data_IF_626002130236
#
_entry.id   IF_626002130236
#
_cell.length_a   1.000
_cell.length_b   1.000
_cell.length_c   1.000
_cell.angle_alpha   90.00
_cell.angle_beta   90.00
_cell.angle_gamma   90.00
#
_symmetry.space_group_name_H-M   'P 1'
#
loop_
_entity.id
_entity.type
_entity.pdbx_description
1 polymer ?
#
# COMPACT_ATOMS: atom_id res chain seq x y z
N UNK A 1 18.53 -9.18 4.13
CA UNK A 1 17.02 -8.74 4.63
C UNK A 1 16.04 -9.66 5.53
N UNK A 2 15.58 -9.55 3.72
CA UNK A 2 14.25 -10.15 3.81
C UNK A 2 14.65 -12.00 3.61
N UNK A 3 14.11 -13.03 4.44
CA UNK A 3 14.07 -14.27 3.98
C UNK A 3 12.77 -14.82 3.33
N UNK A 4 12.89 -15.80 1.98
CA UNK A 4 12.00 -16.52 1.55
C UNK A 4 11.69 -17.92 1.71
N UNK A 5 10.76 -18.76 2.37
CA UNK A 5 10.92 -19.72 2.66
C UNK A 5 9.41 -20.32 1.53
N UNK A 6 9.95 -21.40 0.81
CA UNK A 6 9.01 -21.98 -0.62
C UNK A 6 8.68 -23.68 -0.17
N UNK A 7 8.84 -23.94 1.01
CA UNK A 7 9.34 -25.13 1.68
C UNK A 7 7.39 -25.84 1.36
N UNK A 8 6.79 -25.11 1.59
CA UNK A 8 5.52 -25.27 1.56
C UNK A 8 4.65 -25.40 0.52
N UNK A 9 5.46 -25.29 -0.47
CA UNK A 9 4.83 -24.86 -1.77
C UNK A 9 5.26 -26.25 -2.64
N UNK A 10 6.60 -26.81 -2.54
CA UNK A 10 7.00 -28.07 -3.08
C UNK A 10 6.56 -28.98 -3.69
N UNK A 11 5.47 -29.20 -2.74
CA UNK A 11 4.27 -30.35 -3.14
C UNK A 11 3.56 -30.09 -4.13
N UNK A 12 2.86 -28.67 -4.24
CA UNK A 12 2.34 -27.91 -5.36
C UNK A 12 2.81 -27.77 -6.62
N UNK A 13 3.95 -27.51 -6.83
CA UNK A 13 4.50 -26.98 -7.74
C UNK A 13 5.43 -27.95 -8.59
N UNK A 14 5.44 -27.96 -9.70
CA UNK A 14 6.04 -28.91 -10.82
C UNK A 14 7.62 -28.89 -10.67
N UNK A 15 8.52 -30.14 -10.69
CA UNK A 15 9.96 -29.67 -10.76
C UNK A 15 10.30 -29.05 -12.04
N UNK A 16 11.21 -28.55 -11.43
CA UNK A 16 12.02 -27.42 -11.93
C UNK A 16 11.43 -26.35 -12.49
N UNK A 17 9.80 -26.13 -11.89
CA UNK A 17 9.39 -24.56 -11.94
C UNK A 17 9.99 -23.64 -12.32
N UNK A 18 11.10 -23.13 -11.13
CA UNK A 18 11.92 -21.92 -11.32
C UNK A 18 12.75 -21.97 -12.33
N UNK A 19 13.46 -22.98 -12.70
CA UNK A 19 14.45 -23.36 -13.67
C UNK A 19 13.30 -22.86 -15.46
N UNK A 20 12.26 -23.20 -15.44
CA UNK A 20 11.31 -22.71 -16.76
C UNK A 20 11.01 -21.30 -16.72
N UNK A 21 11.59 -20.30 -15.76
CA UNK A 21 11.01 -19.43 -16.18
C UNK A 21 12.05 -18.37 -15.49
N UNK A 22 13.46 -18.94 -15.32
CA UNK A 22 14.32 -17.93 -15.66
C UNK A 22 14.76 -16.78 -16.61
N UNK A 23 14.48 -17.93 -17.93
CA UNK A 23 14.00 -16.69 -18.96
C UNK A 23 13.42 -15.74 -19.37
N UNK A 24 12.15 -15.86 -18.63
CA UNK A 24 11.00 -15.05 -18.89
C UNK A 24 11.47 -13.77 -17.63
N UNK A 25 11.80 -14.19 -16.55
CA UNK A 25 12.78 -13.14 -15.34
C UNK A 25 13.51 -12.58 -15.76
N UNK A 26 14.44 -13.11 -16.33
CA UNK A 26 15.27 -12.05 -17.15
C UNK A 26 14.86 -11.57 -17.87
N UNK A 27 14.14 -11.29 -18.77
CA UNK A 27 13.48 -10.46 -20.07
C UNK A 27 12.38 -9.70 -19.09
N UNK A 28 12.04 -10.01 -17.89
CA UNK A 28 11.45 -9.09 -17.38
C UNK A 28 12.21 -7.89 -16.98
N UNK A 29 13.03 -8.53 -15.71
CA UNK A 29 14.55 -7.87 -14.98
C UNK A 29 14.94 -6.59 -15.85
N UNK A 30 15.07 -7.62 -17.33
CA UNK A 30 15.61 -6.12 -18.51
C UNK A 30 15.01 -5.45 -19.15
N UNK A 31 13.51 -5.84 -18.91
CA UNK A 31 12.82 -4.31 -19.75
C UNK A 31 12.23 -3.40 -18.53
N UNK A 32 11.86 -4.00 -17.02
CA UNK A 32 12.28 -2.98 -15.96
C UNK A 32 13.77 -2.10 -15.58
N UNK A 33 14.64 -2.72 -16.00
CA UNK A 33 16.03 -2.10 -15.90
C UNK A 33 16.61 -1.14 -17.32
N UNK A 34 15.74 -1.38 -18.72
CA UNK A 34 15.88 -0.80 -19.64
C UNK A 34 14.89 0.44 -19.39
N UNK A 35 13.75 0.66 -18.65
CA UNK A 35 12.27 1.14 -19.20
C UNK A 35 11.96 1.40 -20.67
N UNK A 36 11.86 0.15 -21.14
CA UNK A 36 11.83 -0.32 -22.66
C UNK A 36 10.30 -1.29 -22.54
N UNK A 37 10.12 -2.02 -21.85
CA UNK A 37 8.26 -2.84 -21.66
C UNK A 37 7.30 -2.25 -21.89
N UNK A 38 6.47 -3.08 -21.72
CA UNK A 38 5.01 -1.62 -21.98
C UNK A 38 5.04 -1.18 -20.70
N UNK A 39 4.48 0.02 -21.18
CA UNK A 39 4.67 0.79 -19.84
C UNK A 39 6.11 1.41 -19.26
N UNK A 40 6.62 1.39 -19.75
CA UNK A 40 8.28 1.80 -19.60
C UNK A 40 8.34 2.92 -19.07
N UNK A 41 7.07 4.05 -19.35
CA UNK A 41 7.38 5.45 -19.21
C UNK A 41 7.09 5.61 -17.72
N UNK A 42 6.59 4.45 -17.51
CA UNK A 42 6.00 4.76 -15.93
C UNK A 42 6.83 4.05 -14.59
N UNK A 43 8.10 3.92 -14.92
CA UNK A 43 9.05 3.06 -14.23
C UNK A 43 10.36 3.57 -13.19
N UNK A 44 10.33 4.75 -13.17
CA UNK A 44 10.67 5.69 -12.47
C UNK A 44 11.02 4.97 -11.26
N UNK A 45 9.92 4.46 -10.67
CA UNK A 45 10.44 4.04 -9.32
C UNK A 45 11.44 2.73 -9.55
N UNK A 46 12.14 2.04 -10.29
CA UNK A 46 12.93 1.37 -10.00
C UNK A 46 14.08 2.01 -9.55
N UNK A 47 14.46 2.81 -9.94
CA UNK A 47 15.87 3.46 -9.10
C UNK A 47 15.27 4.79 -8.84
N UNK A 48 14.19 4.98 -7.87
CA UNK A 48 14.10 5.99 -7.36
C UNK A 48 14.35 6.38 -5.69
N UNK A 49 14.69 5.42 -5.12
CA UNK A 49 15.31 4.99 -3.94
C UNK A 49 16.78 5.07 -3.90
N UNK A 50 17.33 5.16 -5.68
CA UNK A 50 19.00 5.93 -5.80
C UNK A 50 18.89 7.17 -6.06
N UNK A 51 17.56 7.46 -6.79
CA UNK A 51 18.22 8.99 -7.53
C UNK A 51 16.85 9.80 -7.19
N UNK A 52 16.50 9.67 -6.25
CA UNK A 52 15.15 10.52 -5.87
C UNK A 52 16.04 11.85 -5.70
N UNK A 53 14.84 13.14 -5.51
CA UNK A 53 15.38 14.51 -5.56
C UNK A 53 15.70 15.09 -4.29
N UNK A 54 16.71 15.43 -4.02
CA UNK A 54 17.40 15.36 -2.91
C UNK A 54 17.03 16.94 -2.24
N UNK A 55 16.69 18.05 -3.01
CA UNK A 55 16.20 19.42 -2.53
C UNK A 55 14.89 19.18 -2.39
N UNK A 56 14.25 18.18 -3.16
CA UNK A 56 12.42 18.26 -2.87
C UNK A 56 12.60 16.89 -1.75
N UNK A 57 13.34 16.32 -1.15
CA UNK A 57 13.43 15.38 -0.11
C UNK A 57 13.45 16.44 0.80
N UNK A 58 14.53 17.32 1.02
CA UNK A 58 15.43 18.17 1.94
C UNK A 58 13.30 19.07 2.43
N UNK A 59 12.87 20.07 1.19
CA UNK A 59 11.50 20.46 1.38
C UNK A 59 10.41 19.73 1.79
N UNK A 60 10.48 18.33 1.36
CA UNK A 60 9.45 17.55 2.29
C UNK A 60 9.48 17.37 3.71
N UNK A 61 10.92 17.07 4.24
CA UNK A 61 11.15 17.07 5.86
C UNK A 61 10.97 18.91 6.47
N UNK A 62 11.06 19.49 5.73
CA UNK A 62 11.06 21.01 6.10
C UNK A 62 9.41 21.20 5.97
N UNK A 63 8.54 21.01 5.47
CA UNK A 63 7.09 21.23 5.37
C UNK A 63 6.45 20.58 6.24
N UNK A 64 7.12 18.73 6.80
CA UNK A 64 6.65 18.29 7.67
C UNK A 64 7.02 18.80 8.83
N UNK A 65 8.31 19.44 9.57
CA UNK A 65 8.20 20.08 10.22
C UNK A 65 7.85 21.10 11.02
N UNK A 66 6.88 21.92 9.53
CA UNK A 66 6.04 23.01 9.80
C UNK A 66 4.59 22.64 9.97
N UNK A 67 4.62 21.57 9.54
CA UNK A 67 2.78 20.87 9.34
C UNK A 67 3.10 20.95 11.32
N UNK A 68 4.12 20.09 11.94
CA UNK A 68 3.85 19.52 13.45
C UNK A 68 4.11 20.68 13.96
N UNK A 69 4.38 22.37 13.91
CA UNK A 69 4.93 23.08 14.80
C UNK A 69 3.62 23.95 14.60
N UNK A 70 2.37 24.14 13.38
CA UNK A 70 1.14 24.70 13.09
C UNK A 70 0.05 24.08 13.59
N UNK A 71 -0.03 22.88 13.62
CA UNK A 71 -1.51 21.71 13.42
C UNK A 71 -1.33 21.13 14.51
N UNK A 72 -2.49 20.41 14.70
CA UNK A 72 -2.75 19.36 15.51
C UNK A 72 -3.24 18.42 14.66
N UNK A 73 -4.20 18.80 13.32
CA UNK A 73 -4.67 17.49 12.66
C UNK A 73 -4.05 18.03 11.55
N UNK A 74 -3.88 17.40 10.68
CA UNK A 74 -3.14 16.83 8.92
C UNK A 74 -4.28 16.09 8.65
N UNK A 75 -5.15 16.63 7.33
CA UNK A 75 -6.05 16.36 6.60
C UNK A 75 -5.36 15.71 5.18
N UNK A 76 -4.82 14.40 5.18
CA UNK A 76 -4.28 14.09 3.59
C UNK A 76 -5.74 13.83 2.61
N UNK A 77 -5.78 14.11 2.29
CA UNK A 77 -6.73 14.40 0.61
C UNK A 77 -6.27 13.40 -0.52
N UNK A 78 -6.40 12.07 -0.80
CA UNK A 78 -6.12 11.58 -2.05
C UNK A 78 -7.07 9.88 -1.99
N UNK A 79 -7.17 9.57 -3.05
CA UNK A 79 -7.85 8.39 -3.02
C UNK A 79 -6.80 7.09 -3.94
N UNK A 80 -6.72 6.09 -3.69
CA UNK A 80 -5.87 5.32 -4.49
C UNK A 80 -4.41 4.83 -3.80
N UNK A 81 -3.61 5.23 -4.88
CA UNK A 81 -1.88 5.41 -4.59
C UNK A 81 -1.84 6.45 -3.97
N UNK A 82 -3.14 7.86 -3.91
CA UNK A 82 -2.41 8.84 -3.37
C UNK A 82 -2.90 8.71 -1.57
N UNK A 83 -3.55 7.74 -1.01
CA UNK A 83 -3.82 7.68 0.06
C UNK A 83 -3.00 6.26 1.19
N UNK A 84 -2.87 5.10 0.03
CA UNK A 84 -3.02 4.10 0.84
C UNK A 84 -1.80 3.50 1.29
N UNK A 85 -0.79 3.88 0.55
CA UNK A 85 1.01 3.81 0.48
C UNK A 85 1.46 4.60 2.11
N UNK A 86 1.15 5.55 1.94
CA UNK A 86 1.13 6.97 3.14
C UNK A 86 0.67 6.18 4.71
N UNK A 87 -1.13 5.66 4.70
CA UNK A 87 -1.49 4.95 5.40
C UNK A 87 -1.28 4.05 6.08
N UNK A 88 -0.57 3.02 4.78
CA UNK A 88 -0.07 2.01 5.09
C UNK A 88 1.39 1.63 5.79
N UNK A 89 2.31 2.78 5.48
CA UNK A 89 3.28 2.85 6.66
C UNK A 89 2.93 3.71 7.90
N UNK A 90 2.08 4.64 7.68
CA UNK A 90 1.57 5.08 9.32
C UNK A 90 1.60 4.13 10.10
N UNK A 91 0.32 3.67 9.65
CA UNK A 91 -0.37 2.57 10.67
C UNK A 91 0.30 1.57 10.83
N UNK A 92 1.37 1.06 10.04
CA UNK A 92 2.56 -0.24 10.57
C UNK A 92 3.53 0.28 11.04
N UNK A 93 4.00 1.62 11.48
CA UNK A 93 5.74 1.66 11.83
C UNK A 93 4.74 2.75 13.33
N UNK A 94 3.60 3.37 13.18
CA UNK A 94 3.45 4.56 14.31
C UNK A 94 2.33 3.50 15.08
N UNK A 95 1.10 2.88 14.71
CA UNK A 95 -0.06 2.22 15.00
C UNK A 95 -1.10 2.42 14.25
N UNK A 96 -1.96 1.73 13.92
CA UNK A 96 -3.52 1.60 13.69
C UNK A 96 -4.14 2.97 14.92
N UNK A 97 -3.96 3.03 15.83
CA UNK A 97 -4.56 3.98 17.28
C UNK A 97 -3.25 5.25 17.51
N UNK A 98 -2.68 5.42 16.42
CA UNK A 98 -1.89 6.50 16.16
C UNK A 98 -2.32 8.22 16.76
N UNK A 99 -3.90 8.41 16.19
CA UNK A 99 -5.09 9.05 16.57
C UNK A 99 -4.56 9.42 17.67
N UNK A 100 -4.80 8.03 18.53
CA UNK A 100 -5.25 8.15 20.27
C UNK A 100 -4.57 8.10 21.21
N UNK A 101 -2.96 8.47 20.34
CA UNK A 101 -2.17 8.23 21.07
C UNK A 101 -1.50 10.02 21.68
N UNK A 102 -0.84 9.91 22.99
CA UNK A 102 -0.27 10.77 23.34
C UNK A 102 1.10 11.24 22.24
N UNK A 103 1.39 11.87 21.76
CA UNK A 103 2.17 12.57 20.69
C UNK A 103 2.64 14.31 20.60
N UNK A 104 3.99 14.57 20.10
CA UNK A 104 4.37 15.65 19.15
C UNK A 104 3.75 16.12 17.94
N UNK A 105 3.45 15.36 17.19
CA UNK A 105 3.04 15.09 16.03
C UNK A 105 1.28 15.01 15.85
N UNK A 106 1.00 15.93 14.80
CA UNK A 106 -0.75 16.26 14.17
C UNK A 106 -1.22 14.67 14.18
N UNK A 107 -2.54 14.73 14.44
CA UNK A 107 -3.68 13.65 14.02
C UNK A 107 -3.35 13.36 12.65
N UNK A 108 -2.99 12.00 12.04
CA UNK A 108 -3.29 12.47 10.29
C UNK A 108 -4.67 11.53 10.30
N UNK A 109 -5.53 12.56 9.45
CA UNK A 109 -6.63 12.11 8.95
C UNK A 109 -6.81 11.95 7.61
N UNK A 110 -7.36 10.88 7.30
CA UNK A 110 -7.60 10.75 5.47
C UNK A 110 -8.98 10.80 5.31
N UNK A 111 -8.96 11.68 4.26
CA UNK A 111 -10.52 12.36 3.03
C UNK A 111 -10.63 12.46 2.07
N UNK A 112 -11.14 11.93 1.21
CA UNK A 112 -11.55 12.70 -0.09
C UNK A 112 -10.91 10.77 -0.78
N UNK A 113 -11.35 9.98 -0.17
CA UNK A 113 -11.19 8.04 -0.53
C UNK A 113 -12.11 7.99 -0.76
N UNK A 114 -13.34 8.22 -0.74
CA UNK A 114 -14.46 8.09 -0.81
C UNK A 114 -15.51 9.24 -0.98
N UNK A 115 -17.16 8.71 -1.24
CA UNK A 115 -18.11 9.84 -1.01
C UNK A 115 -19.39 9.75 -0.05
N UNK A 116 -19.02 9.14 0.87
CA UNK A 116 -19.70 8.94 2.31
C UNK A 116 -19.58 10.32 2.67
N UNK A 117 -20.99 10.47 2.75
CA UNK A 117 -21.37 11.67 3.53
C UNK A 117 -20.91 12.08 5.14
N UNK A 118 -21.25 10.80 5.95
CA UNK A 118 -21.11 10.41 7.28
C UNK A 118 -20.01 10.45 7.86
N UNK A 119 -18.88 9.79 6.78
CA UNK A 119 -17.21 9.53 7.21
C UNK A 119 -16.83 10.91 6.53
N UNK A 120 -17.40 11.63 5.88
CA UNK A 120 -16.77 13.05 5.73
C UNK A 120 -17.14 13.53 7.66
N UNK A 121 -18.72 13.77 7.49
CA UNK A 121 -18.89 14.87 9.05
C UNK A 121 -17.97 14.70 10.21
N UNK A 122 -17.57 12.84 10.28
CA UNK A 122 -17.35 12.22 11.44
C UNK A 122 -15.53 13.07 11.50
N UNK A 123 -14.86 13.06 9.97
CA UNK A 123 -13.62 13.69 9.79
C UNK A 123 -13.54 15.17 10.22
N UNK A 124 -14.89 16.18 9.92
CA UNK A 124 -14.86 17.52 10.50
C UNK A 124 -15.26 17.54 11.83
N UNK A 125 -15.77 16.71 12.39
CA UNK A 125 -15.74 16.25 14.18
C UNK A 125 -14.93 16.25 14.62
N UNK A 126 -14.13 15.23 14.04
CA UNK A 126 -12.51 14.86 14.81
C UNK A 126 -11.77 16.06 14.80
N UNK A 127 -12.02 17.23 13.77
CA UNK A 127 -11.20 18.27 13.70
C UNK A 127 -11.59 18.96 14.75
N UNK A 128 -12.74 19.73 14.35
CA UNK A 128 -13.45 20.82 15.72
C UNK A 128 -12.73 21.60 15.99
N UNK A 129 -12.05 22.46 16.76
CA UNK A 129 -11.53 24.00 16.87
C UNK A 129 -10.04 23.87 16.79
N UNK A 130 -9.78 22.30 16.65
CA UNK A 130 -8.29 22.15 16.18
C UNK A 130 -7.77 22.68 15.24
N UNK A 131 -6.16 23.33 15.54
CA UNK A 131 -5.33 23.80 14.23
C UNK A 131 -5.02 22.96 13.10
N UNK A 132 -5.27 22.98 11.96
CA UNK A 132 -5.49 21.66 11.11
C UNK A 132 -4.23 22.48 9.83
N UNK A 133 -4.11 21.33 8.98
CA UNK A 133 -3.72 21.88 7.73
C UNK A 133 -4.03 20.77 6.69
N UNK A 134 -3.71 20.85 5.67
CA UNK A 134 -4.33 19.67 4.10
C UNK A 134 -2.94 19.22 3.16
N UNK A 135 -3.20 18.68 3.30
CA UNK A 135 -2.00 18.02 1.94
C UNK A 135 -2.63 17.30 0.89
N UNK A 136 -2.96 17.91 -0.39
CA UNK A 136 -4.25 17.36 -1.03
C UNK A 136 -3.50 16.64 -2.02
N UNK A 137 -3.40 15.48 -2.71
CA UNK A 137 -2.58 14.59 -3.69
C UNK A 137 -3.68 14.25 -4.56
N UNK A 138 -3.42 14.96 -5.73
CA UNK A 138 -4.02 14.75 -6.96
C UNK A 138 -3.04 15.30 -8.53
N UNK A 139 -2.60 14.24 -9.25
CA UNK A 139 -1.82 14.40 -10.79
C UNK A 139 -2.89 15.55 -11.36
N UNK A 140 -3.95 15.33 -11.65
CA UNK A 140 -5.07 15.77 -12.60
C UNK A 140 -5.07 16.89 -11.54
N UNK A 141 -6.00 17.00 -10.60
CA UNK A 141 -6.23 17.30 -9.56
C UNK A 141 -7.95 17.67 -10.27
N UNK A 142 -8.56 16.57 -11.18
CA UNK A 142 -10.09 16.83 -11.05
C UNK A 142 -10.85 14.95 -10.91
N UNK A 143 -10.00 14.21 -9.88
CA UNK A 143 -10.34 13.32 -9.46
C UNK A 143 -11.70 13.67 -9.10
N UNK A 144 -13.00 13.06 -8.80
CA UNK A 144 -14.09 13.78 -7.87
C UNK A 144 -13.77 13.72 -6.49
N UNK A 145 -13.59 12.59 -6.25
CA UNK A 145 -13.71 12.35 -4.52
C UNK A 145 -13.21 13.44 -4.02
N UNK A 146 -11.64 13.62 -4.23
CA UNK A 146 -10.49 13.98 -3.60
C UNK A 146 -10.62 15.32 -3.90
N UNK A 147 -11.25 16.22 -4.83
CA UNK A 147 -11.49 17.49 -5.65
C UNK A 147 -12.58 17.97 -5.00
N UNK A 148 -13.57 17.16 -4.53
CA UNK A 148 -15.38 17.28 -4.15
C UNK A 148 -14.35 17.68 -2.57
N UNK A 149 -13.43 16.75 -1.01
CA UNK A 149 -13.03 16.58 -0.84
C UNK A 149 -12.33 18.00 0.20
N UNK A 150 -11.42 18.28 -1.13
CA UNK A 150 -10.88 19.52 -1.11
C UNK A 150 -11.22 20.80 -0.85
N UNK A 151 -12.08 20.98 -1.76
CA UNK A 151 -13.16 22.03 -2.09
C UNK A 151 -13.82 22.33 -0.37
N UNK A 152 -14.07 21.61 0.03
CA UNK A 152 -14.55 21.27 1.49
C UNK A 152 -13.84 21.82 2.50
N UNK A 153 -12.74 21.26 1.95
CA UNK A 153 -11.55 21.56 3.52
C UNK A 153 -10.52 22.99 3.18
N UNK A 154 -11.10 23.11 2.10
CA UNK A 154 -10.21 24.46 1.63
C UNK A 154 -11.17 25.61 2.60
N UNK A 155 -12.33 25.44 1.97
CA UNK A 155 -13.01 26.67 2.52
C UNK A 155 -13.16 26.48 4.25
N UNK A 156 -13.38 25.80 4.63
CA UNK A 156 -12.91 25.34 6.01
C UNK A 156 -11.60 26.49 6.66
N UNK A 157 -10.54 26.13 5.76
CA UNK A 157 -9.55 26.63 6.08
C UNK A 157 -9.55 28.32 6.25
N UNK A 158 -9.81 28.50 4.91
CA UNK A 158 -10.05 30.16 4.44
C UNK A 158 -11.46 31.02 5.65
N UNK A 159 -12.45 30.11 6.11
CA UNK A 159 -13.07 30.63 6.99
C UNK A 159 -12.21 30.73 8.52
N UNK A 160 -11.46 30.17 8.88
CA UNK A 160 -10.72 29.82 9.99
C UNK A 160 -9.61 30.53 9.74
N UNK A 161 -8.78 30.67 8.71
CA UNK A 161 -7.96 31.39 8.67
C UNK A 161 -7.87 32.54 8.02
N UNK A 162 -9.07 32.81 7.41
CA UNK A 162 -8.56 33.60 5.96
C UNK A 162 -7.92 33.48 4.59
N UNK A 163 -7.53 34.24 3.76
CA UNK A 163 -6.83 33.55 2.73
C UNK A 163 -5.31 33.04 2.64
N UNK A 164 -4.99 33.62 2.86
CA UNK A 164 -3.39 34.16 3.67
C UNK A 164 -3.02 33.34 4.47
N UNK A 165 -3.58 33.08 5.55
CA UNK A 165 -3.65 31.92 6.56
C UNK A 165 -3.87 30.40 6.22
N UNK A 166 -4.64 30.13 5.11
CA UNK A 166 -5.28 29.20 4.78
C UNK A 166 -4.30 28.42 3.51
N UNK A 167 -3.42 29.52 2.79
CA UNK A 167 -2.31 29.18 2.30
C UNK A 167 -1.35 28.52 2.60
N UNK A 168 -0.85 29.19 3.81
CA UNK A 168 0.48 28.71 4.05
C UNK A 168 0.26 26.99 4.80
N UNK A 169 -1.45 26.50 5.34
CA UNK A 169 -1.69 25.49 5.78
C UNK A 169 -1.94 24.78 4.64
N UNK A 170 -2.06 25.27 2.99
CA UNK A 170 -2.42 24.08 1.92
C UNK A 170 -1.10 23.41 1.31
N UNK A 171 -0.74 21.87 1.11
CA UNK A 171 0.16 21.63 0.93
C UNK A 171 -0.69 21.03 -0.17
N UNK A 172 -0.15 21.13 -1.65
CA UNK A 172 -0.58 20.39 -3.03
C UNK A 172 0.89 19.55 -3.51
N UNK A 173 0.51 18.09 -3.27
CA UNK A 173 1.57 17.50 -4.14
C UNK A 173 0.48 16.65 -5.33
N UNK A 174 0.99 17.50 -6.63
CA UNK A 174 0.15 17.79 -7.88
C UNK A 174 1.35 17.59 -9.00
N UNK A 175 0.62 17.45 -10.19
CA UNK A 175 1.57 17.52 -11.62
C UNK A 175 2.66 18.43 -11.48
N UNK A 176 3.92 18.71 -12.44
CA UNK A 176 4.92 19.35 -11.92
C UNK A 176 4.24 20.87 -12.80
N UNK A 177 3.54 20.61 -14.21
CA UNK A 177 3.84 21.77 -15.03
C UNK A 177 1.63 21.91 -15.75
N UNK A 178 1.26 20.85 -15.30
CA UNK A 178 -0.36 21.19 -15.95
C UNK A 178 -1.45 20.36 -14.84
N UNK A 179 -2.59 20.22 -14.87
CA UNK A 179 -3.42 20.20 -14.55
C UNK A 179 -4.30 21.05 -13.64
N UNK A 180 -5.71 20.75 -13.22
CA UNK A 180 -6.03 22.00 -12.49
C UNK A 180 -5.68 22.08 -10.98
N UNK A 181 -5.33 20.75 -9.96
CA UNK A 181 -4.72 21.18 -9.10
C UNK A 181 -3.17 22.45 -9.43
N UNK A 182 -2.52 21.86 -10.20
CA UNK A 182 -1.22 22.91 -10.34
C UNK A 182 -1.65 24.47 -10.95
N UNK A 183 -2.70 24.20 -11.64
CA UNK A 183 -3.03 25.88 -11.56
C UNK A 183 -3.57 26.56 -10.81
N UNK A 184 -4.41 25.42 -10.03
CA UNK A 184 -4.75 26.23 -8.74
C UNK A 184 -3.75 26.43 -7.75
N UNK A 185 -3.11 25.68 -7.54
CA UNK A 185 -1.70 25.79 -6.47
C UNK A 185 -0.61 27.18 -7.09
N UNK A 186 -0.67 26.97 -8.24
CA UNK A 186 0.08 28.03 -8.56
C UNK A 186 -0.48 29.68 -8.43
N UNK A 187 -1.59 29.70 -8.95
CA UNK A 187 -2.29 30.73 -8.81
C UNK A 187 -2.61 31.42 -7.17
N UNK A 188 -2.91 30.68 -6.36
CA UNK A 188 -2.94 30.46 -4.64
C UNK A 188 -1.35 30.97 -4.35
N UNK A 189 -0.45 30.34 -4.80
CA UNK A 189 0.79 30.16 -4.07
C UNK A 189 0.73 28.91 -3.15
N UNK A 190 0.37 27.84 -2.92
CA UNK A 190 0.31 26.83 -2.27
C UNK A 190 2.00 26.27 -2.43
N UNK A 191 2.23 25.82 -1.30
CA UNK A 191 3.55 24.92 -0.99
C UNK A 191 3.29 23.83 -1.56
N UNK A 192 4.21 23.46 -2.92
CA UNK A 192 4.12 22.24 -4.08
C UNK A 192 4.87 21.28 -3.93
N UNK A 193 4.10 19.74 -4.16
CA UNK A 193 5.29 18.71 -4.42
C UNK A 193 4.78 18.03 -5.36
N UNK A 194 6.07 17.55 -6.11
CA UNK A 194 5.75 16.60 -7.18
C UNK A 194 5.39 15.77 -7.44
N UNK A 195 4.13 15.20 -8.05
CA UNK A 195 3.62 13.69 -8.29
C UNK A 195 4.87 13.54 -10.12
N UNK A 196 5.88 12.25 -10.05
CA UNK A 196 6.61 12.13 -10.89
C UNK A 196 5.71 11.93 -11.68
N UNK A 197 5.95 11.86 -12.98
CA UNK A 197 5.42 11.67 -14.84
C UNK A 197 5.07 10.47 -14.92
N UNK A 198 6.76 9.95 -14.50
CA UNK A 198 7.41 8.36 -14.51
C UNK A 198 6.65 7.62 -13.79
N UNK A 199 6.24 7.90 -12.58
CA UNK A 199 5.57 6.95 -11.71
C UNK A 199 4.20 6.66 -11.30
N UNK A 200 3.68 5.68 -11.93
CA UNK A 200 2.09 5.47 -11.74
C UNK A 200 1.66 5.57 -9.91
N UNK A 201 0.09 5.71 -9.68
CA UNK A 201 -0.06 6.13 -8.45
C UNK A 201 0.49 4.88 -7.34
N UNK A 202 -0.24 3.66 -7.78
CA UNK A 202 0.12 2.47 -6.72
C UNK A 202 1.90 1.96 -6.68
N UNK A 203 2.53 2.76 -7.35
CA UNK A 203 4.20 2.99 -7.39
C UNK A 203 4.57 3.72 -6.66
N UNK A 204 4.01 4.97 -5.84
CA UNK A 204 3.94 6.45 -5.85
C UNK A 204 4.28 6.28 -4.00
N UNK A 205 4.51 5.29 -3.53
CA UNK A 205 4.57 5.51 -2.03
C UNK A 205 6.29 6.16 -1.56
N UNK A 206 6.51 5.94 -2.01
CA UNK A 206 8.55 6.55 -2.22
C UNK A 206 8.47 7.94 -2.88
N UNK A 207 7.60 8.65 -3.01
CA UNK A 207 8.16 9.76 -3.87
C UNK A 207 7.15 10.83 -2.72
N UNK A 208 6.78 12.12 -2.97
CA UNK A 208 6.07 13.49 -2.04
C UNK A 208 4.81 12.80 -1.93
N UNK A 209 4.18 11.86 -2.65
CA UNK A 209 2.71 11.32 -2.39
C UNK A 209 2.53 10.70 -0.65
N UNK A 210 3.79 9.75 -0.64
CA UNK A 210 4.05 8.79 0.64
C UNK A 210 4.56 9.86 1.87
N UNK A 211 5.52 10.43 1.08
CA UNK A 211 6.77 10.82 2.06
C UNK A 211 6.33 12.00 2.66
N UNK A 212 6.01 12.97 2.25
CA UNK A 212 5.26 14.38 3.10
C UNK A 212 3.69 13.74 4.20
N UNK A 213 3.08 13.11 4.05
CA UNK A 213 2.47 12.67 5.38
C UNK A 213 2.80 11.47 6.16
N UNK A 214 4.00 10.76 5.96
CA UNK A 214 4.32 10.04 6.70
C UNK A 214 5.78 10.60 7.50
N UNK A 215 6.10 11.69 6.95
CA UNK A 215 7.08 12.31 7.44
C UNK A 215 6.64 13.60 8.72
N UNK A 216 5.25 13.98 8.12
CA UNK A 216 4.36 15.01 9.22
C UNK A 216 3.96 14.01 10.14
N UNK A 217 3.52 12.50 10.44
CA UNK A 217 3.54 11.85 11.62
C UNK A 217 5.01 11.02 12.11
N UNK A 218 5.76 12.14 12.12
CA UNK A 218 6.83 11.63 12.58
C UNK A 218 8.05 10.26 12.48
N UNK A 219 7.95 9.82 11.73
CA UNK A 219 8.49 8.80 11.06
C UNK A 219 9.57 9.07 9.98
N UNK A 220 10.86 8.35 10.67
CA UNK A 220 12.20 8.70 9.62
C UNK A 220 12.05 8.35 8.20
N UNK A 221 11.92 8.96 7.24
CA UNK A 221 11.68 8.41 5.92
C UNK A 221 12.92 8.66 5.10
N UNK A 222 14.13 8.73 5.94
CA UNK A 222 15.76 8.59 5.22
C UNK A 222 15.69 7.09 5.55
N UNK A 223 15.74 6.85 6.77
CA UNK A 223 15.60 5.35 7.50
C UNK A 223 14.61 4.05 6.18
N UNK A 224 13.26 5.02 5.78
CA UNK A 224 12.42 4.00 4.59
C UNK A 224 12.52 4.03 3.59
N UNK A 225 13.96 5.17 3.49
CA UNK A 225 14.39 5.41 1.92
C UNK A 225 15.60 4.52 1.75
N UNK A 226 16.49 4.59 2.74
CA UNK A 226 17.55 3.58 2.89
C UNK A 226 17.17 2.07 2.63
N UNK A 227 16.12 1.50 3.56
CA UNK A 227 15.38 0.40 3.80
C UNK A 227 14.99 -0.27 1.72
N UNK A 228 14.59 0.96 0.99
CA UNK A 228 14.17 0.89 -0.30
C UNK A 228 15.07 0.39 -1.29
N UNK A 229 16.35 1.29 -0.90
CA UNK A 229 17.71 1.63 -1.64
C UNK A 229 18.70 -0.24 -1.05
N UNK A 230 18.41 -0.49 -0.32
CA UNK A 230 18.83 -1.77 -0.13
C UNK A 230 18.37 -3.16 -0.79
N UNK A 231 16.91 -2.85 -0.43
CA UNK A 231 15.93 -3.48 -1.53
C UNK A 231 16.42 -3.72 -3.19
N UNK A 232 17.00 -2.33 -3.46
CA UNK A 232 16.80 -2.07 -4.77
C UNK A 232 18.01 -2.70 -5.44
N UNK A 233 19.54 -2.53 -4.24
CA UNK A 233 20.68 -2.98 -4.93
C UNK A 233 20.65 -4.30 -4.33
N UNK A 234 19.86 -5.21 -3.81
CA UNK A 234 19.93 -6.42 -3.81
C UNK A 234 18.93 -7.37 -5.10
N UNK A 235 18.23 -6.57 -4.93
CA UNK A 235 17.16 -7.78 -6.15
C UNK A 235 16.96 -7.39 -7.57
N UNK A 236 17.96 -5.79 -7.66
CA UNK A 236 17.76 -6.11 -9.39
C UNK A 236 18.89 -6.43 -9.74
N UNK A 237 19.69 -7.69 -9.19
CA UNK A 237 21.09 -8.34 -9.31
C UNK A 237 20.23 -9.97 -9.81
N UNK A 238 19.75 -9.79 -10.97
CA UNK A 238 19.24 -11.12 -11.22
C UNK A 238 19.99 -12.61 -11.08
N UNK A 239 19.93 -13.56 -11.01
CA UNK A 239 20.17 -14.96 -10.45
C UNK A 239 18.95 -15.69 -9.95
N UNK A 240 19.64 -16.99 -9.75
CA UNK A 240 18.33 -18.15 -9.08
C UNK A 240 18.15 -17.75 -7.74
N UNK A 241 19.61 -17.25 -6.81
CA UNK A 241 19.33 -16.96 -5.76
C UNK A 241 18.27 -15.82 -5.09
N UNK A 242 17.91 -14.64 -6.65
CA UNK A 242 17.68 -13.36 -5.91
C UNK A 242 16.04 -14.51 -5.69
N UNK A 243 15.63 -14.14 -4.15
CA UNK A 243 14.28 -13.89 -3.35
C UNK A 243 13.26 -13.14 -4.35
N UNK A 244 13.47 -12.25 -5.00
CA UNK A 244 12.09 -11.86 -5.84
C UNK A 244 11.90 -12.52 -7.39
N UNK A 245 13.00 -13.28 -7.63
CA UNK A 245 12.77 -13.82 -8.60
C UNK A 245 11.90 -15.57 -8.24
N UNK A 246 12.53 -15.85 -7.19
CA UNK A 246 11.94 -17.16 -6.33
C UNK A 246 10.87 -16.83 -6.39
N UNK A 247 9.86 -15.85 -5.74
CA UNK A 247 8.88 -15.21 -5.50
C UNK A 247 7.99 -15.05 -6.87
N UNK A 248 8.70 -14.43 -7.69
CA UNK A 248 7.29 -14.38 -8.90
C UNK A 248 7.38 -15.67 -9.72
N UNK A 249 8.80 -16.18 -9.54
CA UNK A 249 8.59 -17.97 -10.64
C UNK A 249 7.55 -18.43 -9.65
N UNK A 250 6.99 -19.14 -8.09
CA UNK A 250 6.54 -19.77 -7.25
C UNK A 250 5.11 -18.87 -7.78
N UNK A 251 5.04 -17.54 -7.83
CA UNK A 251 3.63 -16.95 -7.94
C UNK A 251 2.84 -17.72 -9.33
N UNK A 252 3.84 -17.49 -10.14
CA UNK A 252 3.47 -17.94 -11.55
C UNK A 252 3.16 -19.12 -11.77
N UNK A 253 3.89 -20.19 -11.29
CA UNK A 253 3.66 -21.27 -11.20
C UNK A 253 2.46 -22.17 -10.61
N UNK A 254 2.05 -21.56 -9.78
CA UNK A 254 0.51 -21.30 -8.85
C UNK A 254 -0.25 -21.02 -9.45
N UNK A 255 -0.09 -20.18 -10.28
CA UNK A 255 -1.35 -19.60 -10.88
C UNK A 255 -1.47 -20.51 -12.22
N UNK A 256 -0.32 -20.70 -13.24
CA UNK A 256 -0.78 -22.04 -14.05
C UNK A 256 -1.05 -23.52 -13.44
N UNK A 257 -1.05 -23.88 -12.59
CA UNK A 257 -1.61 -24.56 -11.44
C UNK A 257 -2.83 -24.27 -11.53
N UNK A 258 -3.85 -23.54 -11.08
CA UNK A 258 -5.00 -23.18 -11.31
C UNK A 258 -5.32 -22.77 -9.61
N UNK A 259 -4.38 -21.69 -8.97
CA UNK A 259 -4.49 -21.02 -8.26
C UNK A 259 -4.54 -19.40 -8.54
N UNK A 260 -6.12 -19.38 -8.63
CA UNK A 260 -6.51 -17.92 -9.01
C UNK A 260 -6.47 -16.68 -7.98
N UNK A 261 -6.12 -17.62 -6.65
CA UNK A 261 -6.52 -16.26 -5.68
C UNK A 261 -5.07 -16.16 -4.58
N UNK A 262 -4.12 -15.10 -4.56
CA UNK A 262 -3.12 -15.41 -3.64
C UNK A 262 -3.87 -14.38 -1.94
N UNK A 263 -3.68 -14.80 -1.08
CA UNK A 263 -3.90 -14.61 0.15
C UNK A 263 -3.09 -14.33 0.91
N UNK A 264 -2.94 -12.76 1.03
CA UNK A 264 -1.68 -12.01 1.80
C UNK A 264 -2.28 -12.16 3.52
N UNK A 265 -1.60 -13.19 4.29
CA UNK A 265 -1.84 -13.35 5.71
C UNK A 265 -0.58 -12.25 6.28
N UNK A 266 -0.73 -11.60 7.73
CA UNK A 266 -0.26 -11.43 8.33
C UNK A 266 -0.45 -11.33 10.08
N UNK A 267 0.19 -11.75 10.65
CA UNK A 267 -0.31 -11.92 12.38
C UNK A 267 -0.01 -10.66 13.44
N UNK A 268 0.35 -9.55 12.32
CA UNK A 268 0.34 -8.32 13.10
C UNK A 268 -0.66 -7.77 12.71
N UNK A 269 -1.40 -7.01 13.75
CA UNK A 269 -2.83 -5.82 13.03
C UNK A 269 -2.54 -4.62 12.53
N UNK A 270 -1.35 -4.05 12.69
CA UNK A 270 -0.99 -2.47 11.94
C UNK A 270 -0.67 -3.04 11.07
N UNK A 271 -0.34 -4.49 10.22
CA UNK A 271 -0.05 -4.64 8.42
C UNK A 271 -1.23 -4.65 7.84
N UNK A 272 -2.48 -4.31 8.59
CA UNK A 272 -4.02 -4.64 7.65
C UNK A 272 -3.72 -3.54 6.34
N UNK A 273 -3.55 -2.15 6.53
CA UNK A 273 -3.22 -1.03 5.77
C UNK A 273 -2.25 -1.62 4.40
N UNK A 274 -1.04 -1.82 5.37
CA UNK A 274 -0.28 -2.37 4.09
C UNK A 274 -1.06 -3.47 2.56
N UNK A 275 -1.50 -4.52 3.23
CA UNK A 275 -2.17 -5.37 2.64
C UNK A 275 -3.20 -4.82 1.61
N UNK A 276 -3.71 -3.39 2.15
CA UNK A 276 -4.67 -2.59 1.36
C UNK A 276 -3.92 -2.11 0.10
N UNK A 277 -2.89 -1.46 0.05
CA UNK A 277 -2.13 -1.14 -0.43
C UNK A 277 -1.19 -2.29 -1.45
N UNK A 278 -0.53 -3.44 -0.92
CA UNK A 278 -0.20 -4.41 -1.83
C UNK A 278 -1.83 -4.65 -2.19
N UNK A 279 -2.81 -4.98 -1.96
CA UNK A 279 -4.12 -5.82 -2.97
C UNK A 279 -4.38 -4.29 -4.27
N UNK A 280 -4.17 -3.18 -4.07
CA UNK A 280 -4.26 -2.06 -5.23
C UNK A 280 -2.79 -2.51 -6.30
N UNK A 281 -1.78 -2.76 -5.47
CA UNK A 281 -0.54 -2.82 -6.24
C UNK A 281 -0.65 -3.61 -7.44
N UNK A 282 -1.22 -5.16 -6.43
CA UNK A 282 -1.35 -6.05 -7.48
C UNK A 282 -2.33 -6.08 -8.38
N UNK A 283 -3.50 -6.39 -7.77
CA UNK A 283 -4.76 -5.92 -8.76
C UNK A 283 -4.71 -4.66 -9.87
N UNK A 284 -4.70 -3.64 -9.57
CA UNK A 284 -4.58 -3.02 -10.95
C UNK A 284 -3.00 -3.29 -11.97
N UNK A 285 -1.92 -3.98 -11.30
CA UNK A 285 -1.04 -4.47 -12.43
C UNK A 285 -1.19 -5.65 -12.86
N UNK A 286 -1.83 -6.84 -12.13
CA UNK A 286 -2.15 -8.09 -13.05
C UNK A 286 -3.15 -8.23 -13.94
N UNK A 287 -4.12 -7.57 -12.71
CA UNK A 287 -5.92 -8.36 -13.49
C UNK A 287 -6.08 -7.33 -15.00
N UNK A 288 -5.65 -8.25 -15.66
CA UNK A 288 -5.46 -7.66 -17.34
C UNK A 288 -5.99 -8.66 -18.34
N UNK A 289 -6.51 -8.51 -19.15
CA UNK A 289 -6.80 -9.49 -20.17
C UNK A 289 -7.26 -10.97 -20.11
N UNK A 290 -7.79 -11.01 -19.24
CA UNK A 290 -8.60 -12.31 -18.63
C UNK A 290 -7.55 -13.10 -17.54
N UNK A 291 -6.42 -12.10 -17.07
CA UNK A 291 -5.05 -13.09 -16.66
C UNK A 291 -5.19 -12.60 -15.04
N UNK A 292 -4.28 -12.63 -14.39
CA UNK A 292 -3.52 -12.31 -13.34
C UNK A 292 -4.54 -13.20 -11.84
N UNK A 293 -3.85 -12.95 -11.04
CA UNK A 293 -4.30 -13.57 -9.40
C UNK A 293 -4.98 -12.42 -8.78
N UNK A 294 -6.24 -12.87 -8.06
CA UNK A 294 -6.72 -11.96 -7.65
C UNK A 294 -6.51 -11.60 -6.01
N UNK A 295 -5.99 -10.52 -5.65
CA UNK A 295 -5.34 -10.19 -4.53
C UNK A 295 -6.02 -10.16 -3.20
N UNK A 296 -6.11 -11.29 -2.61
CA UNK A 296 -6.91 -11.26 -1.12
C UNK A 296 -5.95 -10.83 0.08
N UNK A 297 -6.82 -10.42 1.14
CA UNK A 297 -5.87 -10.77 2.47
C UNK A 297 -6.71 -11.09 3.39
N UNK A 298 -5.79 -11.79 4.85
CA UNK A 298 -6.72 -11.78 5.88
C UNK A 298 -5.49 -11.35 7.02
N UNK A 299 -6.26 -11.25 8.56
CA UNK A 299 -5.57 -11.00 9.75
C UNK A 299 -5.27 -11.77 10.73
N UNK A 300 -4.13 -12.84 10.81
CA UNK A 300 -4.73 -14.21 11.38
C UNK A 300 -3.79 -13.76 12.95
N UNK A 301 -4.57 -14.01 14.28
CA UNK A 301 -5.34 -15.46 14.32
C UNK A 301 -6.46 -15.07 14.27
N UNK A 302 -7.05 -13.67 14.27
CA UNK A 302 -8.94 -13.30 14.20
C UNK A 302 -9.39 -13.63 13.08
N UNK A 303 -8.62 -13.82 11.89
CA UNK A 303 -9.58 -14.25 10.30
C UNK A 303 -9.87 -15.86 10.59
N UNK A 304 -8.97 -16.66 11.24
CA UNK A 304 -9.36 -17.97 11.46
C UNK A 304 -10.66 -18.16 11.73
N UNK A 305 -11.23 -17.66 12.85
CA UNK A 305 -12.43 -17.56 13.35
C UNK A 305 -13.40 -17.24 12.51
N UNK A 306 -13.19 -16.71 10.96
CA UNK A 306 -13.93 -16.08 10.66
C UNK A 306 -13.75 -16.90 8.80
N UNK A 307 -12.38 -16.75 8.28
CA UNK A 307 -11.99 -16.81 6.81
C UNK A 307 -11.57 -18.65 7.23
N UNK A 308 -10.73 -18.97 8.12
CA UNK A 308 -10.39 -20.13 8.50
C UNK A 308 -10.82 -21.39 7.69
N UNK A 309 -12.25 -21.68 7.83
CA UNK A 309 -13.01 -22.67 7.45
C UNK A 309 -13.07 -23.08 5.68
N UNK A 310 -13.31 -21.72 5.08
CA UNK A 310 -13.14 -21.88 4.02
C UNK A 310 -11.65 -22.11 3.37
N UNK A 311 -10.60 -21.78 3.48
CA UNK A 311 -8.91 -21.99 3.39
C UNK A 311 -8.99 -23.29 3.86
N UNK A 312 -9.88 -23.51 4.85
CA UNK A 312 -9.48 -25.19 5.67
C UNK A 312 -9.86 -26.12 4.36
N UNK A 313 -11.16 -26.02 3.67
CA UNK A 313 -11.93 -26.67 3.50
C UNK A 313 -13.08 -26.31 2.16
N UNK A 314 -12.69 -24.89 1.77
CA UNK A 314 -13.29 -24.57 0.56
C UNK A 314 -12.88 -25.10 -0.61
N UNK A 315 -12.60 -24.43 -1.99
CA UNK A 315 -12.15 -24.49 -2.86
C UNK A 315 -10.75 -24.11 -3.15
N UNK A 316 -10.17 -25.73 -3.79
CA UNK A 316 -8.28 -25.41 -3.92
C UNK A 316 -7.94 -23.92 -4.73
N UNK A 317 -8.68 -23.30 -5.12
CA UNK A 317 -8.68 -22.23 -5.72
C UNK A 317 -7.04 -20.81 -5.52
N UNK A 318 -6.60 -20.90 -3.83
CA UNK A 318 -5.85 -20.21 -3.55
C UNK A 318 -4.65 -20.70 -2.51
N UNK A 319 -3.78 -19.84 -2.39
CA UNK A 319 -2.20 -19.81 -1.75
C UNK A 319 -1.89 -18.85 -1.17
N UNK A 320 -1.35 -18.64 -0.33
CA UNK A 320 -0.82 -17.91 0.98
C UNK A 320 0.43 -17.36 0.73
N UNK A 321 0.53 -16.25 1.23
CA UNK A 321 1.78 -15.76 1.24
C UNK A 321 2.02 -14.98 2.81
N UNK A 322 2.49 -15.69 3.65
CA UNK A 322 2.84 -15.05 5.07
C UNK A 322 3.53 -14.63 5.52
N UNK A 323 3.23 -13.33 5.81
CA UNK A 323 4.41 -11.85 6.25
C UNK A 323 4.77 -12.16 7.35
N UNK A 324 5.75 -12.33 8.35
CA UNK A 324 6.17 -12.73 9.54
C UNK A 324 7.22 -11.19 9.95
N UNK A 325 7.21 -10.86 10.88
CA UNK A 325 7.90 -9.90 11.50
C UNK A 325 8.22 -10.78 12.73
N UNK A 326 9.99 -10.15 13.16
CA UNK A 326 10.31 -10.53 14.40
C UNK A 326 9.46 -9.59 15.40
N UNK A 327 9.40 -10.02 16.68
CA UNK A 327 8.45 -8.99 17.73
C UNK A 327 9.48 -7.93 18.17
N UNK A 328 8.74 -6.68 18.71
CA UNK A 328 10.04 -5.17 18.81
C UNK A 328 9.62 -5.93 20.55
N UNK A 329 9.27 -6.40 21.18
CA UNK A 329 8.92 -6.87 22.55
C UNK A 329 8.66 -8.03 22.82
N UNK A 330 8.45 -8.18 24.37
CA UNK A 330 8.14 -9.41 24.95
C UNK A 330 6.93 -9.69 26.07
N UNK A 331 5.88 -10.44 26.19
CA UNK A 331 5.08 -10.45 27.33
C UNK A 331 5.28 -11.73 27.87
N UNK A 332 5.34 -12.15 29.03
CA UNK A 332 5.64 -13.78 29.52
C UNK A 332 4.34 -13.58 30.46
N UNK A 333 3.96 -14.72 30.21
CA UNK A 333 2.25 -15.11 30.37
C UNK A 333 2.35 -15.58 31.80
N UNK A 334 1.61 -14.86 32.60
CA UNK A 334 1.05 -15.24 34.05
C UNK A 334 0.57 -16.52 34.45
N UNK A 335 0.97 -16.98 35.40
CA UNK A 335 0.45 -18.12 35.68
C UNK A 335 -0.98 -17.65 36.56
N UNK A 336 -2.38 -18.52 36.40
CA UNK A 336 -3.59 -18.40 36.96
C UNK A 336 -3.14 -19.30 38.29
N UNK A 337 -3.44 -19.34 39.28
CA UNK A 337 -3.51 -19.87 40.64
C UNK A 337 -4.86 -21.54 40.58
N UNK A 338 -5.66 -20.84 39.79
CA UNK A 338 -6.75 -21.56 39.85
C UNK A 338 -7.17 -22.46 38.44
N UNK A 339 -6.15 -21.88 37.67
CA UNK A 339 -6.20 -22.22 35.86
C UNK A 339 -7.41 -22.71 35.51
N UNK A 340 -8.52 -21.66 35.85
CA UNK A 340 -10.03 -22.24 35.34
C UNK A 340 -10.43 -22.24 33.87
N UNK A 341 -9.27 -22.00 33.18
CA UNK A 341 -9.02 -21.61 31.30
C UNK A 341 -8.41 -22.71 30.99
N UNK A 342 -7.66 -23.80 31.80
CA UNK A 342 -6.55 -24.36 31.29
C UNK A 342 -5.33 -24.18 30.70
N UNK A 343 -4.88 -23.42 31.03
CA UNK A 343 -3.80 -22.69 30.08
C UNK A 343 -2.41 -22.40 30.54
N UNK A 344 -2.47 -23.23 32.35
CA UNK A 344 -1.49 -22.78 32.78
C UNK A 344 0.22 -23.51 32.36
N UNK A 345 0.08 -24.69 30.95
CA UNK A 345 0.97 -25.06 30.46
C UNK A 345 1.63 -24.21 29.28
N UNK A 346 0.70 -22.82 29.09
CA UNK A 346 1.44 -21.65 28.77
C UNK A 346 2.31 -20.47 29.38
N UNK A 347 2.16 -20.99 30.87
CA UNK A 347 2.50 -19.82 31.87
C UNK A 347 4.66 -19.96 31.99
N UNK A 348 4.63 -18.78 32.03
CA UNK A 348 6.49 -18.44 31.95
C UNK A 348 6.63 -18.48 30.35
N UNK A 349 5.95 -19.09 29.47
CA UNK A 349 6.22 -18.83 28.37
C UNK A 349 5.73 -17.51 27.56
N UNK A 350 6.85 -17.03 26.79
CA UNK A 350 6.77 -15.61 26.20
C UNK A 350 5.47 -15.50 24.86
N UNK A 351 4.49 -14.34 24.82
CA UNK A 351 3.50 -14.14 23.90
C UNK A 351 3.85 -14.87 22.34
N UNK A 352 4.82 -14.52 22.18
CA UNK A 352 5.43 -14.45 20.50
C UNK A 352 5.73 -15.85 20.50
N UNK A 353 6.19 -16.67 21.41
CA UNK A 353 6.47 -18.30 21.53
C UNK A 353 4.74 -18.66 20.69
N UNK A 354 3.82 -18.25 21.84
CA UNK A 354 1.97 -18.60 21.28
C UNK A 354 2.57 -18.71 19.72
N UNK A 355 2.07 -17.17 19.45
CA UNK A 355 2.14 -16.81 18.17
C UNK A 355 3.36 -17.14 16.77
N UNK A 356 3.81 -17.30 17.22
CA UNK A 356 4.90 -18.73 16.51
C UNK A 356 4.16 -19.84 16.21
N UNK A 357 3.79 -20.69 17.47
CA UNK A 357 2.87 -22.04 17.51
C UNK A 357 2.02 -21.74 16.43
N UNK A 358 0.93 -20.74 17.05
CA UNK A 358 0.09 -20.80 16.36
C UNK A 358 0.03 -20.73 14.77
N UNK A 359 1.15 -19.40 14.34
CA UNK A 359 1.06 -19.47 13.05
C UNK A 359 1.87 -20.61 12.32
N UNK A 360 2.25 -21.73 12.68
CA UNK A 360 3.13 -22.93 12.76
C UNK A 360 1.93 -24.05 12.03
N UNK A 361 1.12 -24.14 13.33
CA UNK A 361 0.06 -25.02 13.27
C UNK A 361 -0.93 -24.48 12.48
N UNK A 362 -1.45 -23.53 11.44
CA UNK A 362 -1.86 -22.92 10.89
C UNK A 362 -1.17 -23.04 9.09
N UNK A 363 -0.32 -23.02 8.88
CA UNK A 363 0.28 -22.85 7.92
C UNK A 363 0.51 -24.83 7.92
N UNK A 364 1.17 -25.53 8.98
CA UNK A 364 0.83 -27.05 8.40
C UNK A 364 -0.90 -27.62 8.32
N UNK A 365 -1.31 -27.07 8.87
CA UNK A 365 -3.10 -27.37 8.69
C UNK A 365 -3.69 -27.23 7.55
N UNK A 366 -3.42 -25.90 6.47
CA UNK A 366 -3.84 -25.33 5.48
C UNK A 366 -3.10 -25.87 4.17
N UNK A 367 -1.55 -26.12 4.39
CA UNK A 367 -0.98 -27.23 3.26
C UNK A 367 -1.28 -28.89 3.39
N UNK A 368 -1.86 -29.36 4.78
CA UNK A 368 -2.17 -30.62 4.69
C UNK A 368 -3.55 -30.22 3.75
N UNK A 369 -4.41 -29.67 3.60
CA UNK A 369 -5.66 -29.08 3.26
C UNK A 369 -5.48 -28.96 1.88
N UNK A 370 -4.10 -28.57 1.44
CA UNK A 370 -4.39 -28.01 -0.09
C UNK A 370 -4.08 -26.90 -0.57
N UNK A 371 -3.61 -26.29 0.27
CA UNK A 371 -3.54 -24.53 0.02
C UNK A 371 -1.71 -24.36 0.38
N UNK A 372 -1.04 -24.15 -0.47
CA UNK A 372 0.28 -23.60 -0.60
C UNK A 372 0.56 -22.38 0.48
N UNK A 373 1.89 -22.21 0.74
CA UNK A 373 1.99 -21.55 1.87
C UNK A 373 3.48 -20.97 1.43
N UNK A 374 3.71 -20.23 1.42
CA UNK A 374 4.49 -19.51 1.25
C UNK A 374 4.81 -18.23 2.03
N UNK A 375 6.46 -18.44 2.91
CA UNK A 375 6.65 -17.63 3.85
C UNK A 375 7.81 -16.59 3.59
N UNK A 376 7.32 -15.19 3.75
CA UNK A 376 8.58 -14.01 3.74
C UNK A 376 8.44 -13.62 5.00
N UNK A 377 9.90 -14.12 5.93
CA UNK A 377 10.37 -13.68 6.91
C UNK A 377 11.32 -12.35 7.11
N UNK A 378 11.02 -11.72 7.86
CA UNK A 378 11.55 -9.60 7.82
C UNK A 378 11.99 -9.52 9.42
N UNK A 379 12.77 -8.56 9.56
CA UNK A 379 13.02 -8.24 11.35
C UNK A 379 11.97 -7.62 11.53
N UNK A 380 12.24 -7.36 12.73
CA UNK A 380 11.11 -6.03 13.46
C UNK A 380 11.05 -4.93 12.34
N UNK A 381 9.52 -4.69 13.04
CA UNK A 381 8.83 -3.90 11.59
C UNK A 381 9.61 -2.28 12.48
N UNK A 382 10.15 -1.52 11.18
CA UNK A 382 11.02 -0.47 11.04
C UNK A 382 11.00 0.34 9.97
N UNK A 383 11.01 0.94 9.89
CA UNK A 383 11.34 2.08 8.73
C UNK A 383 12.60 1.55 7.37
N UNK A 384 13.16 0.86 7.91
CA UNK A 384 13.84 0.14 7.08
C UNK A 384 13.68 -0.98 6.57
N UNK A 385 12.79 -1.73 7.36
CA UNK A 385 12.23 -2.93 7.16
C UNK A 385 10.95 -2.91 5.93
N UNK A 386 10.37 -1.99 6.51
CA UNK A 386 9.34 -1.22 5.58
C UNK A 386 9.23 -0.95 4.18
N UNK A 387 10.49 -0.14 3.97
CA UNK A 387 11.24 0.37 3.46
C UNK A 387 11.53 -0.76 1.82
N UNK A 388 12.17 -1.69 2.34
CA UNK A 388 12.89 -3.04 1.94
C UNK A 388 11.25 -3.71 1.26
N UNK A 389 10.55 -3.93 2.49
CA UNK A 389 9.38 -4.88 2.04
C UNK A 389 8.56 -4.21 0.88
N UNK A 390 8.62 -2.32 0.84
CA UNK A 390 7.81 -1.78 0.13
C UNK A 390 8.45 -1.89 -1.60
N UNK A 391 9.23 -2.02 -1.83
CA UNK A 391 10.38 -2.08 -3.01
C UNK A 391 9.80 -3.22 -3.16
N UNK A 392 10.57 -4.47 -2.56
CA UNK A 392 10.47 -5.95 -2.80
C UNK A 392 9.15 -6.26 -3.69
N UNK A 393 7.88 -5.85 -2.77
CA UNK A 393 6.64 -5.60 -3.53
C UNK A 393 6.46 -4.99 -5.25
N UNK A 394 6.71 -4.12 -5.06
CA UNK A 394 6.86 -3.41 -6.33
C UNK A 394 7.72 -4.06 -7.13
N UNK A 395 8.89 -4.30 -6.69
CA UNK A 395 9.92 -5.16 -7.82
C UNK A 395 9.12 -6.63 -8.69
N UNK A 396 8.69 -7.58 -7.66
CA UNK A 396 8.12 -8.24 -7.83
C UNK A 396 6.94 -8.36 -8.63
N UNK A 397 6.14 -7.37 -8.31
CA UNK A 397 4.92 -7.46 -9.17
C UNK A 397 5.40 -6.64 -10.57
N UNK A 398 6.53 -5.78 -11.37
CA UNK A 398 6.72 -6.03 -12.17
C UNK A 398 7.66 -6.60 -12.78
N UNK A 399 7.99 -7.68 -12.22
CA UNK A 399 8.59 -9.06 -12.63
C UNK A 399 7.40 -10.18 -13.09
N UNK A 400 6.56 -10.29 -12.05
CA UNK A 400 4.94 -10.97 -12.23
C UNK A 400 3.80 -10.59 -13.10
N UNK A 401 3.95 -9.28 -13.34
CA UNK A 401 2.70 -8.74 -14.86
C UNK A 401 3.80 -8.87 -15.95
N UNK A 402 4.47 -8.54 -16.52
CA UNK A 402 5.73 -9.47 -17.55
C UNK A 402 5.83 -10.83 -17.48
N UNK A 403 5.77 -11.31 -16.50
CA UNK A 403 6.12 -13.27 -16.65
C UNK A 403 4.28 -13.44 -17.62
N UNK A 404 3.62 -13.08 -16.37
CA UNK A 404 1.80 -12.67 -17.04
C UNK A 404 1.76 -11.98 -18.64
N UNK A 405 2.98 -11.42 -19.48
CA UNK A 405 2.45 -10.76 -20.50
C UNK A 405 1.41 -9.92 -20.70
N UNK A 406 1.49 -8.84 -19.35
CA UNK A 406 0.51 -7.90 -19.50
C UNK A 406 1.22 -6.54 -19.19
N UNK A 407 0.47 -5.09 -19.80
CA UNK A 407 1.40 -4.49 -18.91
C UNK A 407 1.20 -3.94 -17.68
N UNK A 408 2.15 -3.81 -16.63
CA UNK A 408 1.95 -3.57 -15.58
C UNK A 408 1.68 -2.34 -14.92
N UNK A 409 1.51 -1.47 -15.71
CA UNK A 409 1.60 0.51 -15.71
C UNK A 409 0.47 0.67 -16.13
N UNK A 410 -0.11 0.48 -16.91
CA UNK A 410 -1.33 0.78 -17.01
C UNK A 410 -2.48 0.15 -16.26
N UNK A 411 -4.03 1.23 -16.25
CA UNK A 411 -5.23 0.64 -15.48
C UNK A 411 -6.50 0.70 -16.53
N UNK A 412 -6.47 0.22 -18.08
CA UNK A 412 -7.72 0.47 -18.48
C UNK A 412 -9.16 0.58 -17.95
N UNK A 413 -9.31 -0.92 -17.40
CA UNK A 413 -10.51 -1.67 -16.76
C UNK A 413 -11.33 -0.61 -16.31
N UNK A 414 -10.66 0.90 -15.00
CA UNK A 414 -11.38 1.71 -14.19
C UNK A 414 -11.94 2.95 -15.62
N UNK A 415 -11.49 2.67 -16.21
CA UNK A 415 -12.03 3.60 -17.17
C UNK A 415 -13.57 3.96 -17.32
N UNK A 416 -13.94 2.84 -18.19
CA UNK A 416 -15.31 2.62 -17.99
C UNK A 416 -16.70 2.78 -16.79
N UNK A 417 -16.14 2.77 -16.05
CA UNK A 417 -16.88 3.45 -14.35
C UNK A 417 -17.01 4.72 -14.12
N UNK A 418 -15.69 5.37 -14.41
CA UNK A 418 -15.11 6.79 -14.39
C UNK A 418 -16.47 7.13 -15.67
N UNK A 419 -16.06 7.11 -16.90
CA UNK A 419 -17.23 7.48 -17.55
C UNK A 419 -18.87 7.89 -17.51
N UNK A 420 -19.57 6.75 -16.73
CA UNK A 420 -20.86 6.43 -16.53
C UNK A 420 -20.73 7.17 -15.45
N UNK A 421 -20.36 7.08 -14.19
CA UNK A 421 -20.42 8.21 -13.10
C UNK A 421 -19.96 9.98 -13.81
N UNK A 422 -19.16 10.31 -14.82
CA UNK A 422 -19.40 11.79 -15.11
C UNK A 422 -21.15 12.15 -15.66
N UNK A 423 -21.20 10.88 -16.27
CA UNK A 423 -22.66 11.33 -17.35
C UNK A 423 -23.69 11.41 -16.27
N UNK A 424 -23.65 10.26 -15.46
CA UNK A 424 -25.21 10.40 -14.24
C UNK A 424 -24.88 11.83 -13.29
N UNK A 425 -23.72 12.53 -13.43
CA UNK A 425 -23.19 13.45 -12.29
C UNK A 425 -23.96 14.78 -13.26
N UNK A 426 -24.14 14.24 -14.82
CA UNK A 426 -23.92 15.08 -15.41
C UNK A 426 -23.12 16.48 -16.07
N UNK A 427 -22.53 15.72 -16.05
CA UNK A 427 -20.88 16.40 -16.66
C UNK A 427 -21.06 17.30 -18.01
N UNK A 428 -20.79 18.26 -18.31
CA UNK A 428 -20.89 18.80 -19.43
C UNK A 428 -20.35 17.74 -20.69
N UNK A 429 -20.88 17.54 -21.80
CA UNK A 429 -20.56 16.54 -23.02
C UNK A 429 -20.59 15.25 -22.80
N UNK A 430 -21.36 14.94 -21.99
CA UNK A 430 -21.68 13.78 -22.16
C UNK A 430 -23.48 13.56 -21.39
N UNK A 431 -24.10 13.88 -21.85
CA UNK A 431 -25.94 14.32 -22.11
C UNK A 431 -26.01 12.88 -22.84
N UNK A 432 -25.59 12.57 -23.98
CA UNK A 432 -26.30 11.19 -24.53
C UNK A 432 -25.97 10.03 -24.22
N UNK A 433 -24.77 10.12 -22.88
CA UNK A 433 -24.55 8.78 -22.49
C UNK A 433 -25.33 8.78 -20.89
N UNK A 434 -25.43 9.67 -20.55
CA UNK A 434 -26.59 10.28 -19.33
C UNK A 434 -27.95 9.50 -19.58
N UNK A 435 -28.11 10.55 -20.95
CA UNK A 435 -29.57 9.37 -21.11
C UNK A 435 -29.77 7.80 -21.82
N UNK A 436 -29.07 7.14 -22.10
CA UNK A 436 -28.70 6.09 -22.20
C UNK A 436 -28.49 5.42 -21.09
N UNK A 437 -27.72 5.80 -20.41
CA UNK A 437 -27.14 5.11 -18.35
C UNK A 437 -28.84 5.62 -18.02
N UNK A 438 -29.41 6.40 -18.10
CA UNK A 438 -30.68 5.93 -17.34
C UNK A 438 -32.01 5.36 -17.48
N UNK A 439 -32.26 5.39 -18.85
CA UNK A 439 -32.45 4.35 -19.42
C UNK A 439 -32.25 2.43 -19.18
N UNK A 440 -31.27 2.09 -18.08
CA UNK A 440 -30.81 1.21 -18.11
C UNK A 440 -30.71 0.87 -16.97
N UNK A 441 -31.60 2.43 -15.96
CA UNK A 441 -31.48 2.08 -14.45
C UNK A 441 -33.18 1.35 -14.06
#
# INVERSE_FOLDING_TARGET
>A
MLKLDLSKTAQFLPEGYAAARMEGLKKAADLLANHNGPGGDFTGWVDLPKNYDKEEFARIQAAAKKIQQQSQVLVVIGIGGSYLGARAVIELLASPNYNLKKKDTPDILFAGNGLSTDALLETIALIGDRDFSVNVISKSGTTTEPAVAFRIFKAMLEEKYGKEGAKERIYATTDKARGALKGLADAEGYEEFVVPDDIGGRFSVLTAVGLLPIAAAGIDIEALMAGAEQARAELTVGGEDNVAWQYAAARHALYESGKDIELLACYEPPFRFFAEWWKQLYGESEGKDGKGLFPASVEFTADLHSMGQYIQDGKRLMFETVVKFAPKGEFIIPNDPDNVDGLNFLSGKPLSFVAEQAMRGTILAHVDGGVPNVLIELPQISETSVGYLIYFFEYVCGLSGYLLEVNPFDQPGVEAYKKNMFALLGKPGYEDMKAELEARL
#
